data_IF_654913066055
#
_entry.id   IF_654913066055
#
_cell.length_a   1.000
_cell.length_b   1.000
_cell.length_c   1.000
_cell.angle_alpha   90.00
_cell.angle_beta   90.00
_cell.angle_gamma   90.00
#
_symmetry.space_group_name_H-M   'P 1'
#
loop_
_entity.id
_entity.type
_entity.pdbx_description
1 polymer ?
#
# COMPACT_ATOMS: atom_id res chain seq x y z
N UNK A 1 53.48 -1.56 13.24
CA UNK A 1 53.15 -2.85 13.07
C UNK A 1 51.49 -3.08 13.76
N UNK A 2 50.64 -3.78 12.83
CA UNK A 2 49.41 -3.91 13.03
C UNK A 2 49.11 -4.92 14.25
N UNK A 3 48.14 -4.79 15.08
CA UNK A 3 46.75 -6.38 15.07
C UNK A 3 46.04 -6.08 16.03
N UNK A 4 44.78 -5.61 15.04
CA UNK A 4 43.23 -5.70 15.99
C UNK A 4 42.95 -7.28 15.90
N UNK A 5 42.32 -7.56 17.21
CA UNK A 5 41.63 -8.32 17.08
C UNK A 5 40.50 -8.86 16.60
N UNK A 6 40.00 -9.58 16.08
CA UNK A 6 38.54 -10.39 14.70
C UNK A 6 37.46 -10.09 15.31
N UNK A 7 36.57 -9.56 14.22
CA UNK A 7 34.98 -9.13 14.56
C UNK A 7 34.78 -10.49 14.45
N UNK A 8 34.23 -11.09 15.48
CA UNK A 8 33.78 -12.56 15.99
C UNK A 8 31.98 -11.82 16.43
N UNK A 9 31.20 -12.07 15.72
CA UNK A 9 30.13 -11.77 16.04
C UNK A 9 28.73 -11.25 15.25
N UNK A 10 28.43 -12.41 13.95
CA UNK A 10 27.32 -11.73 13.38
C UNK A 10 25.82 -12.56 14.42
N UNK A 11 25.78 -10.83 14.73
CA UNK A 11 24.08 -10.66 15.98
C UNK A 11 23.35 -10.24 14.92
N UNK A 12 22.60 -11.03 14.13
CA UNK A 12 21.53 -10.75 13.35
C UNK A 12 20.38 -11.01 14.36
N UNK A 13 19.80 -9.86 14.90
CA UNK A 13 18.23 -9.62 15.97
C UNK A 13 17.63 -10.29 14.61
N UNK A 14 16.87 -11.54 15.03
CA UNK A 14 15.50 -11.91 14.49
C UNK A 14 14.41 -11.09 15.39
N UNK A 15 14.15 -9.92 15.06
CA UNK A 15 13.17 -9.21 15.60
C UNK A 15 11.73 -10.20 15.00
N UNK A 16 10.95 -11.16 16.01
CA UNK A 16 9.71 -11.82 15.85
C UNK A 16 9.43 -11.07 16.82
N UNK A 17 8.37 -10.06 16.47
CA UNK A 17 7.29 -9.42 17.58
C UNK A 17 6.07 -8.78 16.66
N UNK A 18 4.85 -9.75 16.96
CA UNK A 18 3.50 -9.42 17.13
C UNK A 18 2.86 -7.84 16.22
N UNK A 19 2.12 -8.35 15.01
CA UNK A 19 0.86 -8.06 14.89
C UNK A 19 0.30 -6.54 14.60
N UNK A 20 1.45 -5.41 15.19
CA UNK A 20 1.11 -4.07 14.88
C UNK A 20 1.90 -3.73 13.66
N UNK A 21 2.24 -3.52 12.90
CA UNK A 21 2.63 -3.16 11.83
C UNK A 21 2.46 -1.72 11.82
N UNK A 22 3.19 -0.96 12.65
CA UNK A 22 3.62 0.75 12.37
C UNK A 22 3.05 0.60 10.44
N UNK A 23 2.25 1.59 10.65
CA UNK A 23 2.47 1.91 8.73
C UNK A 23 3.46 2.51 8.83
N UNK A 24 4.88 1.63 8.17
CA UNK A 24 5.75 2.16 7.17
C UNK A 24 5.27 3.01 6.76
N UNK A 25 5.67 4.59 6.83
CA UNK A 25 5.27 5.38 5.67
C UNK A 25 5.92 4.87 4.56
N UNK A 26 5.00 3.83 3.45
CA UNK A 26 5.34 3.37 2.32
C UNK A 26 4.90 4.10 1.73
N UNK A 27 6.07 4.78 0.87
CA UNK A 27 5.97 5.95 -0.29
C UNK A 27 5.95 5.59 -1.58
N UNK A 28 4.72 5.76 -2.45
CA UNK A 28 5.29 5.29 -4.05
C UNK A 28 4.43 6.46 -4.56
N UNK A 29 5.16 6.77 -5.69
CA UNK A 29 4.65 7.46 -6.80
C UNK A 29 4.44 7.20 -8.09
N UNK A 30 3.50 7.59 -8.43
CA UNK A 30 2.64 7.19 -9.57
C UNK A 30 2.71 8.60 -10.97
N UNK A 31 2.11 8.68 -11.74
CA UNK A 31 2.32 9.00 -13.02
C UNK A 31 3.17 10.57 -13.08
N UNK A 32 4.81 9.73 -13.21
CA UNK A 32 6.28 10.71 -12.60
C UNK A 32 5.93 11.31 -11.30
N UNK A 33 5.46 11.04 -10.50
CA UNK A 33 5.78 12.01 -9.07
C UNK A 33 4.43 12.76 -8.76
N UNK A 34 3.73 13.13 -10.05
CA UNK A 34 2.25 14.33 -9.82
C UNK A 34 1.47 13.41 -8.65
N UNK A 35 1.07 11.77 -8.90
CA UNK A 35 0.73 11.22 -7.52
C UNK A 35 1.56 10.61 -6.54
N UNK A 36 1.75 10.94 -5.44
CA UNK A 36 2.16 10.22 -4.52
C UNK A 36 1.39 9.25 -3.41
N UNK A 37 1.51 8.19 -3.02
CA UNK A 37 1.22 7.29 -1.84
C UNK A 37 1.88 8.07 -0.67
N UNK A 38 1.42 8.63 0.07
CA UNK A 38 2.12 9.13 1.50
C UNK A 38 2.41 8.43 2.50
N UNK A 39 1.23 6.85 2.59
CA UNK A 39 1.37 6.10 3.63
C UNK A 39 -0.13 4.87 3.25
N UNK A 40 0.54 3.69 3.44
CA UNK A 40 -0.70 2.66 2.90
C UNK A 40 -0.87 1.61 4.23
N UNK A 41 -1.77 1.63 4.40
CA UNK A 41 -1.90 0.51 5.64
C UNK A 41 -3.33 -0.78 5.13
N UNK A 42 -3.58 -1.52 5.80
CA UNK A 42 -4.51 -2.49 6.05
C UNK A 42 -5.11 -2.31 7.44
N UNK A 43 -6.56 -2.61 7.12
CA UNK A 43 -7.57 -3.28 8.23
C UNK A 43 -8.37 -4.22 8.10
N UNK A 44 -8.25 -5.07 8.95
CA UNK A 44 -8.81 -6.56 8.74
C UNK A 44 -10.28 -6.37 9.74
N UNK A 45 -11.53 -6.48 8.83
CA UNK A 45 -12.74 -6.32 9.15
C UNK A 45 -13.62 -7.29 9.31
N UNK A 46 -14.35 -7.58 9.90
CA UNK A 46 -15.04 -9.23 10.11
C UNK A 46 -16.14 -9.24 8.13
N UNK A 47 -15.42 -10.73 8.04
CA UNK A 47 -16.10 -10.70 6.90
C UNK A 47 -17.49 -11.04 6.75
N UNK A 48 -18.26 -11.25 5.75
CA UNK A 48 -19.29 -12.27 5.64
C UNK A 48 -19.36 -13.51 5.80
N UNK A 49 -20.48 -14.14 6.64
CA UNK A 49 -20.03 -15.66 6.78
C UNK A 49 -18.99 -16.04 8.01
N UNK A 50 -18.42 -15.19 8.54
CA UNK A 50 -17.64 -16.15 9.70
C UNK A 50 -15.74 -16.05 8.41
N UNK A 51 -16.09 -15.43 7.64
CA UNK A 51 -14.65 -15.28 7.19
C UNK A 51 -14.13 -13.69 7.60
N UNK A 52 -12.53 -13.05 7.25
CA UNK A 52 -12.63 -12.03 7.26
C UNK A 52 -12.20 -11.08 5.97
N UNK A 53 -12.43 -9.46 6.02
CA UNK A 53 -11.79 -9.17 5.12
C UNK A 53 -10.33 -8.14 5.51
N UNK A 54 -10.01 -8.16 4.56
CA UNK A 54 -9.14 -6.99 4.02
C UNK A 54 -8.83 -5.99 3.74
N UNK A 55 -9.25 -4.34 4.05
CA UNK A 55 -9.18 -3.19 3.67
C UNK A 55 -7.94 -2.27 3.23
N UNK A 56 -7.53 -1.95 2.18
CA UNK A 56 -6.23 -1.62 1.51
C UNK A 56 -6.34 0.03 1.59
N UNK A 57 -6.24 0.84 2.77
CA UNK A 57 -6.34 2.19 2.79
C UNK A 57 -5.02 2.89 2.31
N UNK A 58 -5.34 3.59 1.51
CA UNK A 58 -3.98 4.32 1.22
C UNK A 58 -4.44 6.10 0.95
N UNK A 59 -3.01 6.91 1.44
CA UNK A 59 -3.27 8.15 1.33
C UNK A 59 -2.35 8.73 0.61
N UNK A 60 -3.57 9.60 -0.59
CA UNK A 60 -2.84 9.93 -1.65
C UNK A 60 -3.11 11.30 -1.76
N UNK A 61 -1.69 11.84 -2.34
CA UNK A 61 -1.56 13.45 -2.54
C UNK A 61 -1.29 13.66 -3.75
N UNK A 62 -1.96 14.81 -4.27
CA UNK A 62 -1.94 15.91 -5.70
C UNK A 62 -0.40 16.55 -5.54
N UNK A 63 0.80 16.45 -5.95
CA UNK A 63 2.25 17.10 -6.21
C UNK A 63 2.27 17.58 -7.65
N UNK A 64 1.58 17.21 -8.33
CA UNK A 64 1.24 18.40 -9.75
C UNK A 64 2.03 20.02 -9.50
N UNK A 65 2.73 20.21 -10.20
CA UNK A 65 3.40 21.19 -9.75
C UNK A 65 2.20 22.39 -10.63
N UNK A 66 1.87 22.11 -11.57
CA UNK A 66 0.77 23.01 -12.37
C UNK A 66 -0.60 23.54 -11.76
N UNK A 67 -0.68 23.17 -10.23
CA UNK A 67 -1.78 23.74 -9.91
C UNK A 67 -2.79 22.86 -10.19
N UNK A 68 -3.21 22.01 -11.43
CA UNK A 68 -4.25 21.54 -11.46
C UNK A 68 -4.67 20.11 -10.55
N UNK A 69 -6.28 20.18 -11.55
CA UNK A 69 -7.01 19.00 -10.33
C UNK A 69 -6.39 17.75 -11.60
N UNK A 70 -6.19 16.69 -10.71
CA UNK A 70 -5.45 15.46 -11.31
C UNK A 70 -6.68 14.55 -11.41
N UNK A 71 -7.54 13.81 -12.43
CA UNK A 71 -8.29 12.55 -12.47
C UNK A 71 -7.27 11.08 -12.48
N UNK A 72 -7.87 10.18 -11.89
CA UNK A 72 -6.74 9.19 -11.54
C UNK A 72 -7.94 7.78 -11.75
N UNK A 73 -7.33 6.80 -12.60
CA UNK A 73 -8.30 5.68 -12.66
C UNK A 73 -7.27 4.58 -12.30
N UNK A 74 -7.71 3.78 -11.90
CA UNK A 74 -6.96 2.18 -11.71
C UNK A 74 -7.49 1.44 -13.01
N UNK A 75 -6.32 0.92 -13.43
CA UNK A 75 -6.36 0.43 -14.56
C UNK A 75 -6.92 -1.17 -14.30
N UNK A 76 -6.08 -1.64 -13.23
CA UNK A 76 -5.82 -3.16 -12.82
C UNK A 76 -5.05 -2.90 -11.80
N UNK A 77 -4.85 -4.27 -10.67
CA UNK A 77 -4.17 -4.75 -10.10
C UNK A 77 -3.29 -5.73 -9.70
N UNK A 78 -2.28 -6.01 -10.35
CA UNK A 78 -1.14 -7.33 -10.76
C UNK A 78 -1.45 -8.31 -9.63
N UNK A 79 -1.88 -9.66 -10.47
CA UNK A 79 -2.25 -10.43 -9.53
C UNK A 79 -1.12 -11.28 -8.27
N UNK A 80 -1.43 -10.78 -7.09
CA UNK A 80 -0.47 -10.71 -6.14
C UNK A 80 -0.60 -12.59 -5.46
N UNK A 81 -0.61 -13.42 -5.90
CA UNK A 81 -0.53 -15.12 -6.33
C UNK A 81 -2.21 -15.01 -6.14
N UNK A 82 -2.57 -15.82 -5.18
CA UNK A 82 -4.34 -16.65 -5.43
C UNK A 82 -5.36 -15.51 -4.57
N UNK A 83 -5.08 -14.76 -4.41
CA UNK A 83 -6.61 -13.83 -4.54
C UNK A 83 -7.22 -12.95 -5.15
N UNK A 84 -8.63 -12.75 -4.52
CA UNK A 84 -9.76 -12.57 -5.18
C UNK A 84 -10.07 -11.05 -4.33
N UNK A 85 -10.05 -10.04 -5.20
CA UNK A 85 -10.78 -8.88 -4.86
C UNK A 85 -11.96 -8.94 -4.72
N UNK A 86 -12.81 -8.51 -3.73
CA UNK A 86 -14.37 -8.60 -3.08
C UNK A 86 -15.03 -6.95 -3.66
N UNK A 87 -13.95 -5.86 -3.72
CA UNK A 87 -13.80 -4.59 -3.83
C UNK A 87 -12.63 -3.76 -4.27
N UNK A 88 -12.80 -3.09 -5.72
CA UNK A 88 -11.99 -2.37 -6.13
C UNK A 88 -12.18 -0.83 -6.31
N UNK A 89 -11.59 0.40 -6.14
CA UNK A 89 -12.19 1.64 -6.17
C UNK A 89 -11.60 1.80 -7.92
N UNK A 90 -12.76 2.34 -8.69
CA UNK A 90 -12.29 2.60 -9.75
C UNK A 90 -11.71 3.74 -10.33
N UNK A 91 -11.65 4.38 -9.63
CA UNK A 91 -10.76 6.04 -9.68
C UNK A 91 -11.17 6.62 -8.77
N UNK A 92 -10.42 8.02 -8.83
CA UNK A 92 -10.89 9.48 -7.67
C UNK A 92 -10.61 10.70 -8.68
N UNK A 93 -10.32 11.82 -7.73
CA UNK A 93 -9.74 12.91 -8.04
C UNK A 93 -9.45 13.93 -7.01
N UNK A 94 -8.03 14.33 -7.31
CA UNK A 94 -7.70 15.20 -6.60
C UNK A 94 -7.59 17.03 -6.91
N UNK A 95 -7.34 17.85 -6.12
CA UNK A 95 -7.50 19.00 -6.26
C UNK A 95 -6.19 18.58 -6.12
N UNK A 96 -4.99 19.89 -6.15
CA UNK A 96 -4.07 20.13 -6.46
C UNK A 96 -3.20 20.81 -4.91
N UNK A 97 -2.63 19.95 -4.59
CA UNK A 97 -1.84 19.83 -3.54
C UNK A 97 -2.93 19.44 -2.30
N UNK A 98 -3.80 18.85 -2.46
CA UNK A 98 -5.04 18.19 -1.83
C UNK A 98 -4.31 16.78 -1.97
N UNK A 99 -4.59 16.41 -0.01
CA UNK A 99 -4.68 14.85 0.41
C UNK A 99 -5.80 14.16 -0.02
N UNK A 100 -6.43 13.18 -0.16
CA UNK A 100 -7.50 11.93 0.04
C UNK A 100 -6.71 10.40 0.58
N UNK A 101 -7.27 9.78 2.00
CA UNK A 101 -7.05 8.70 2.19
C UNK A 101 -8.58 7.61 1.59
N UNK A 102 -8.07 6.90 0.96
CA UNK A 102 -8.84 5.84 -0.09
C UNK A 102 -9.10 4.72 0.56
N UNK A 103 -10.10 3.89 0.88
CA UNK A 103 -10.25 2.36 0.56
C UNK A 103 -9.86 1.88 -1.04
N UNK A 104 -8.47 1.63 -1.43
CA UNK A 104 -8.17 1.21 -2.94
C UNK A 104 -9.17 -0.01 -3.23
N UNK A 105 -9.07 -0.94 -2.45
CA UNK A 105 -9.25 -2.26 -2.38
C UNK A 105 -9.43 -3.13 -1.36
N UNK A 106 -10.82 -4.26 -1.16
CA UNK A 106 -11.07 -4.99 -0.08
C UNK A 106 -11.07 -6.62 -0.80
N UNK A 107 -9.84 -7.79 0.10
CA UNK A 107 -10.24 -8.91 -0.24
C UNK A 107 -11.26 -10.11 0.72
N UNK A 108 -11.38 -10.48 0.45
CA UNK A 108 -11.97 -11.69 1.01
C UNK A 108 -10.78 -12.86 1.21
N UNK A 109 -10.58 -12.99 2.78
CA UNK A 109 -9.90 -13.94 3.31
C UNK A 109 -10.74 -14.76 4.39
N UNK A 110 -9.90 -16.20 4.62
CA UNK A 110 -10.98 -17.59 4.91
C UNK A 110 -10.65 -17.57 6.37
N UNK A 111 -9.66 -17.07 6.97
CA UNK A 111 -8.88 -16.54 8.41
C UNK A 111 -8.44 -15.00 8.35
N UNK A 112 -8.29 -14.87 9.28
CA UNK A 112 -7.24 -13.49 10.20
C UNK A 112 -5.89 -14.36 9.85
N UNK A 113 -5.01 -13.51 9.16
CA UNK A 113 -3.40 -13.87 9.06
C UNK A 113 -3.40 -15.38 7.47
N UNK A 114 -4.47 -15.13 6.64
CA UNK A 114 -4.59 -16.09 5.76
C UNK A 114 -4.08 -15.56 4.32
N UNK A 115 -2.33 -15.07 4.37
CA UNK A 115 -1.71 -14.55 3.40
C UNK A 115 -1.92 -13.89 2.49
N UNK A 116 -2.85 -12.37 3.05
CA UNK A 116 -3.03 -11.40 2.59
C UNK A 116 -1.63 -10.47 2.50
N UNK A 117 -1.40 -9.77 0.69
CA UNK A 117 -0.43 -9.10 0.73
C UNK A 117 -0.35 -7.95 1.50
N UNK A 118 0.88 -7.73 1.97
CA UNK A 118 1.20 -5.95 2.83
C UNK A 118 0.91 -4.96 1.42
N UNK A 119 0.76 -4.27 2.82
CA UNK A 119 0.29 -2.51 2.00
C UNK A 119 1.39 -2.21 0.65
N UNK A 120 2.63 -3.03 1.33
CA UNK A 120 3.93 -2.71 0.19
C UNK A 120 3.69 -2.96 -1.57
N UNK A 121 3.26 -4.75 -1.19
CA UNK A 121 2.96 -5.25 -2.16
C UNK A 121 1.84 -5.05 -3.16
N UNK A 122 0.84 -4.64 -2.56
CA UNK A 122 -0.27 -3.75 -2.57
C UNK A 122 -0.12 -2.34 -3.73
N UNK A 123 0.48 -1.74 -2.97
CA UNK A 123 1.18 -0.68 -4.15
C UNK A 123 1.80 -1.01 -5.22
N UNK A 124 2.62 -1.78 -5.40
CA UNK A 124 3.61 -2.06 -6.64
C UNK A 124 2.63 -2.69 -7.33
N UNK A 125 1.80 -3.36 -6.98
CA UNK A 125 0.94 -3.92 -8.17
C UNK A 125 0.04 -3.47 -8.51
N UNK A 126 -0.47 -1.94 -7.86
CA UNK A 126 -1.47 -1.41 -8.47
C UNK A 126 -0.99 -0.42 -9.88
N UNK A 127 -2.12 -0.51 -10.91
CA UNK A 127 -1.67 0.09 -11.85
C UNK A 127 -2.77 1.03 -12.00
N UNK A 128 -1.65 3.12 -12.51
CA UNK A 128 -2.55 3.71 -12.14
C UNK A 128 -2.40 4.26 -13.39
N UNK A 129 -3.76 5.09 -13.90
CA UNK A 129 -3.72 6.12 -15.02
C UNK A 129 -4.28 7.71 -14.33
N UNK A 130 -2.94 8.34 -15.06
CA UNK A 130 -3.53 10.00 -14.47
C UNK A 130 -3.33 10.79 -15.55
N UNK A 131 -4.54 12.00 -15.55
CA UNK A 131 -4.80 12.69 -16.55
C UNK A 131 -5.47 14.08 -15.70
N UNK A 132 -5.27 15.18 -16.44
CA UNK A 132 -4.92 17.21 -15.84
C UNK A 132 -6.35 17.07 -16.48
N UNK A 133 -6.98 17.20 -15.52
CA UNK A 133 -8.56 18.00 -15.70
C UNK A 133 -8.86 19.48 -15.68
#
# INVERSE_FOLDING_TARGET
MSRLPPLTGLAVALAVALGLNPAAAQQAQFCDGSLVANSAYTNLVPGARGGAQVEYHVLFQNRHAGGQRLGVRVLDITPIGKISFARVQPGFTLTAGSQAKLIMATIQIPSPGAGAPGPAQFLQALKLECRLL
#
